data_IF_475799812648
#
_entry.id   IF_475799812648
#
_cell.length_a   1.000
_cell.length_b   1.000
_cell.length_c   1.000
_cell.angle_alpha   90.00
_cell.angle_beta   90.00
_cell.angle_gamma   90.00
#
_symmetry.space_group_name_H-M   'P 1'
#
loop_
_entity.id
_entity.type
_entity.pdbx_description
1 polymer ?
#
# COMPACT_ATOMS: atom_id res chain seq x y z
N UNK A 1 -7.77 -26.47 -9.22
CA UNK A 1 -9.54 -25.14 -9.03
C UNK A 1 -8.55 -24.39 -8.34
N UNK A 2 -9.02 -22.74 -8.43
CA UNK A 2 -8.98 -21.63 -7.58
C UNK A 2 -8.66 -21.64 -5.75
N UNK A 3 -10.21 -22.35 -6.04
CA UNK A 3 -10.66 -22.78 -4.60
C UNK A 3 -9.27 -23.73 -3.68
N UNK A 4 -8.79 -24.90 -4.20
CA UNK A 4 -7.70 -25.33 -3.35
C UNK A 4 -6.37 -24.46 -3.18
N UNK A 5 -6.22 -23.59 -3.81
CA UNK A 5 -4.96 -22.72 -3.96
C UNK A 5 -5.26 -21.61 -2.47
N UNK A 6 -6.63 -20.95 -2.27
CA UNK A 6 -7.26 -20.38 -0.95
C UNK A 6 -6.98 -21.48 0.27
N UNK A 7 -7.82 -22.42 -0.10
CA UNK A 7 -7.97 -23.75 1.21
C UNK A 7 -6.19 -23.85 1.80
N UNK A 8 -5.45 -24.03 0.82
CA UNK A 8 -3.92 -24.14 1.24
C UNK A 8 -3.32 -23.03 1.88
N UNK A 9 -3.06 -22.30 1.47
CA UNK A 9 -2.92 -20.72 1.27
C UNK A 9 -3.68 -20.14 3.06
N UNK A 10 -4.58 -20.64 3.33
CA UNK A 10 -5.22 -20.10 4.56
C UNK A 10 -5.48 -21.27 6.03
N UNK A 11 -4.33 -22.95 5.31
CA UNK A 11 -4.53 -23.75 6.43
C UNK A 11 -3.58 -23.11 7.89
N UNK A 12 -4.18 -23.02 9.03
CA UNK A 12 -3.69 -23.09 10.24
C UNK A 12 -2.20 -24.23 10.50
N UNK A 13 -1.40 -23.53 11.19
CA UNK A 13 -0.53 -24.35 11.82
C UNK A 13 0.57 -25.19 10.70
N UNK A 14 0.64 -24.40 9.55
CA UNK A 14 1.35 -25.01 8.67
C UNK A 14 2.52 -23.43 8.31
N UNK A 15 3.56 -23.51 7.89
CA UNK A 15 3.69 -22.13 7.63
C UNK A 15 4.36 -22.49 5.82
N UNK A 16 4.41 -21.08 5.51
CA UNK A 16 4.31 -20.90 4.19
C UNK A 16 5.41 -21.82 3.35
N UNK A 17 6.47 -22.08 4.23
CA UNK A 17 7.76 -23.09 3.20
C UNK A 17 7.33 -24.29 3.14
N UNK A 18 6.38 -24.94 4.47
CA UNK A 18 5.97 -25.88 4.15
C UNK A 18 4.85 -26.20 3.50
N UNK A 19 4.03 -25.12 3.11
CA UNK A 19 3.01 -25.51 2.31
C UNK A 19 3.31 -25.23 0.74
N UNK A 20 4.80 -24.99 0.62
CA UNK A 20 5.80 -24.28 -1.00
C UNK A 20 6.30 -26.31 -1.04
N UNK A 21 6.56 -26.76 -0.30
CA UNK A 21 6.94 -27.94 0.01
C UNK A 21 6.16 -29.25 0.02
N UNK A 22 4.73 -28.84 0.31
CA UNK A 22 3.59 -29.59 -0.44
C UNK A 22 3.45 -29.86 -2.02
N UNK A 23 3.35 -28.39 -2.09
CA UNK A 23 3.59 -28.42 -3.41
C UNK A 23 4.16 -29.01 -4.57
N UNK A 24 5.54 -28.75 -4.19
CA UNK A 24 6.60 -29.56 -4.49
C UNK A 24 6.52 -31.63 -4.41
N UNK A 25 5.93 -32.10 -3.68
CA UNK A 25 5.98 -33.23 -3.71
C UNK A 25 4.50 -33.80 -4.11
N UNK A 26 3.21 -32.83 -4.15
CA UNK A 26 1.81 -32.79 -5.21
C UNK A 26 1.74 -32.76 -5.94
N UNK A 27 2.78 -31.51 -6.70
CA UNK A 27 2.52 -30.81 -7.21
C UNK A 27 1.43 -29.15 -7.90
N UNK A 28 0.29 -29.75 -7.13
CA UNK A 28 -0.66 -28.45 -7.46
C UNK A 28 -1.50 -28.87 -6.05
N UNK A 29 -2.22 -27.96 -5.65
CA UNK A 29 -2.96 -27.85 -4.26
C UNK A 29 -4.29 -28.50 -5.05
N UNK A 30 -4.75 -29.00 -5.45
CA UNK A 30 -5.76 -29.84 -5.78
C UNK A 30 -5.19 -31.36 -5.39
N UNK A 31 -4.48 -31.79 -5.85
CA UNK A 31 -3.70 -32.87 -5.17
C UNK A 31 -3.38 -33.07 -3.92
N UNK A 32 -2.93 -32.17 -2.72
CA UNK A 32 -2.56 -31.97 -1.83
C UNK A 32 -4.41 -31.87 -1.17
N UNK A 33 -5.62 -31.76 -1.37
CA UNK A 33 -6.59 -31.50 -1.12
C UNK A 33 -6.66 -32.99 -0.97
N UNK A 34 -6.82 -33.79 -2.28
CA UNK A 34 -7.31 -35.22 -2.29
C UNK A 34 -6.32 -36.07 -1.98
N UNK A 35 -4.94 -36.16 -1.45
CA UNK A 35 -4.10 -36.91 -0.74
C UNK A 35 -4.69 -37.88 0.45
N UNK A 36 -4.50 -38.60 0.70
CA UNK A 36 -4.86 -39.63 1.78
C UNK A 36 -3.22 -39.25 3.31
N UNK A 37 -4.22 -39.40 3.96
CA UNK A 37 -3.32 -38.62 5.66
C UNK A 37 -2.07 -39.38 5.68
N UNK A 38 -1.85 -40.25 5.53
CA UNK A 38 -0.56 -41.06 5.27
C UNK A 38 0.64 -40.67 4.19
N UNK A 39 0.14 -40.09 3.19
CA UNK A 39 0.66 -39.18 1.94
C UNK A 39 1.33 -38.17 2.63
N UNK A 40 0.66 -37.49 3.53
CA UNK A 40 1.28 -36.42 4.38
C UNK A 40 2.84 -36.92 5.17
N UNK A 41 2.84 -37.97 4.99
CA UNK A 41 4.11 -38.33 5.91
C UNK A 41 5.16 -37.84 5.42
N UNK A 42 5.16 -38.20 4.39
CA UNK A 42 6.38 -38.19 3.76
C UNK A 42 7.00 -36.35 3.16
N UNK A 43 6.57 -35.45 3.98
CA UNK A 43 6.96 -33.96 4.06
C UNK A 43 7.53 -33.76 5.23
N UNK A 44 8.70 -33.38 5.33
CA UNK A 44 9.28 -33.34 6.30
C UNK A 44 9.34 -32.10 6.75
N UNK A 45 9.45 -32.08 8.26
CA UNK A 45 8.87 -30.87 9.13
C UNK A 45 6.93 -30.76 9.33
N UNK A 46 6.15 -31.15 9.47
CA UNK A 46 4.58 -31.41 9.43
C UNK A 46 4.61 -31.94 10.54
N UNK A 47 4.19 -31.13 11.31
CA UNK A 47 3.59 -31.05 12.61
C UNK A 47 2.77 -31.71 12.80
N UNK A 48 1.96 -32.70 14.23
CA UNK A 48 0.70 -32.90 14.18
C UNK A 48 -0.66 -32.11 13.87
N UNK A 49 -0.43 -30.60 14.21
CA UNK A 49 -1.24 -29.83 14.34
C UNK A 49 -1.85 -29.41 12.98
N UNK A 50 -0.65 -29.28 12.07
CA UNK A 50 -0.05 -28.77 10.40
C UNK A 50 -0.73 -30.42 10.01
N UNK A 51 -0.93 -31.55 10.50
CA UNK A 51 -1.32 -32.94 9.41
C UNK A 51 -3.24 -32.81 9.88
N UNK A 52 -3.43 -32.20 11.09
CA UNK A 52 -4.54 -32.63 11.27
C UNK A 52 -5.39 -30.98 10.37
N UNK A 53 -5.15 -30.02 10.29
CA UNK A 53 -5.62 -28.68 9.54
C UNK A 53 -5.32 -29.39 7.95
N UNK A 54 -4.39 -30.02 7.54
CA UNK A 54 -4.27 -30.75 5.99
C UNK A 54 -5.76 -32.33 6.39
N UNK A 55 -6.26 -32.85 7.63
CA UNK A 55 -7.00 -33.52 7.31
C UNK A 55 -8.58 -32.70 7.32
N UNK A 56 -8.72 -31.43 7.24
CA UNK A 56 -9.92 -30.69 7.56
C UNK A 56 -10.27 -30.43 5.84
N UNK A 57 -10.94 -31.14 5.50
CA UNK A 57 -11.64 -31.13 3.71
C UNK A 57 -12.66 -29.80 3.92
N UNK A 58 -12.58 -28.80 4.89
CA UNK A 58 -13.80 -27.98 4.78
C UNK A 58 -13.36 -26.94 3.50
N UNK A 59 -14.47 -26.90 2.72
CA UNK A 59 -13.85 -25.57 1.74
C UNK A 59 -14.96 -24.33 2.00
N UNK A 60 -15.40 -24.28 2.60
CA UNK A 60 -16.42 -23.08 3.18
C UNK A 60 -15.83 -21.83 3.44
N UNK A 61 -15.02 -21.80 4.05
CA UNK A 61 -13.71 -20.85 4.23
C UNK A 61 -12.90 -20.32 3.15
N UNK A 62 -12.76 -20.72 2.64
CA UNK A 62 -11.60 -20.46 0.86
C UNK A 62 -13.22 -20.07 -0.25
N UNK A 63 -14.76 -21.00 -0.55
CA UNK A 63 -15.39 -20.04 -0.81
C UNK A 63 -15.83 -19.30 -0.54
N UNK A 64 -15.95 -18.29 0.94
CA UNK A 64 -16.68 -17.77 1.14
C UNK A 64 -15.44 -16.38 0.57
N UNK A 65 -14.04 -16.97 0.96
CA UNK A 65 -12.80 -15.77 0.56
C UNK A 65 -12.98 -15.72 -1.04
N UNK A 66 -13.18 -16.35 -2.16
CA UNK A 66 -13.57 -16.17 -3.05
C UNK A 66 -14.65 -15.69 -3.75
N UNK A 67 -15.89 -15.87 -3.17
CA UNK A 67 -17.07 -14.87 -3.32
C UNK A 67 -16.76 -13.15 -2.68
N UNK A 68 -16.01 -13.33 -2.31
CA UNK A 68 -15.85 -11.87 -1.46
C UNK A 68 -14.75 -11.66 -2.46
N UNK A 69 -13.87 -11.84 -2.68
CA UNK A 69 -12.99 -11.30 -4.42
C UNK A 69 -13.60 -10.79 -5.20
N UNK A 70 -14.76 -11.99 -5.58
CA UNK A 70 -16.15 -11.28 -6.51
C UNK A 70 -16.55 -10.15 -6.28
N UNK A 71 -16.91 -10.17 -4.99
CA UNK A 71 -17.86 -8.83 -4.24
C UNK A 71 -17.09 -7.53 -4.81
N UNK A 72 -16.04 -7.64 -3.93
CA UNK A 72 -14.26 -6.82 -4.33
C UNK A 72 -14.42 -6.67 -5.02
N UNK A 73 -13.94 -6.78 -6.26
CA UNK A 73 -12.97 -7.07 -7.11
C UNK A 73 -11.71 -6.97 -8.01
N UNK A 74 -11.55 -8.05 -6.45
CA UNK A 74 -10.12 -8.60 -6.42
C UNK A 74 -9.55 -9.93 -7.12
N UNK A 75 -8.95 -9.63 -7.99
CA UNK A 75 -8.15 -10.78 -8.74
C UNK A 75 -7.13 -11.67 -8.05
N UNK A 76 -6.90 -12.57 -8.55
CA UNK A 76 -6.28 -13.92 -7.49
C UNK A 76 -4.85 -13.84 -8.26
N UNK A 77 -3.88 -14.04 -7.82
CA UNK A 77 -2.52 -15.05 -8.79
C UNK A 77 -1.41 -15.48 -7.49
N UNK A 78 -1.91 -16.89 -7.86
CA UNK A 78 -0.96 -17.98 -7.17
C UNK A 78 0.50 -18.21 -7.50
N UNK A 79 0.80 -18.83 -6.70
CA UNK A 79 2.98 -19.03 -6.41
C UNK A 79 2.97 -20.05 -7.87
N UNK A 80 2.43 -20.63 -8.80
CA UNK A 80 2.53 -21.56 -9.60
C UNK A 80 1.85 -20.56 -11.16
N UNK A 81 1.39 -19.46 -11.06
CA UNK A 81 0.90 -18.85 -12.52
C UNK A 81 2.36 -18.22 -13.10
N UNK A 82 2.31 -17.96 -14.47
CA UNK A 82 3.74 -17.09 -14.75
C UNK A 82 3.68 -15.58 -14.67
N UNK A 83 2.90 -15.02 -14.24
CA UNK A 83 2.55 -13.60 -13.70
C UNK A 83 3.16 -13.61 -12.27
N UNK A 84 3.53 -14.54 -11.53
CA UNK A 84 4.03 -14.79 -9.85
C UNK A 84 5.33 -14.51 -9.88
N UNK A 85 6.14 -13.39 -9.47
CA UNK A 85 7.69 -12.33 -9.21
C UNK A 85 8.57 -13.84 -9.16
N UNK A 86 9.68 -14.43 -10.16
CA UNK A 86 10.10 -15.71 -9.64
C UNK A 86 11.43 -15.27 -8.41
N UNK A 87 11.62 -13.56 -8.31
CA UNK A 87 12.86 -13.06 -6.99
C UNK A 87 11.47 -14.06 -5.83
N UNK A 88 10.17 -13.34 -5.76
CA UNK A 88 9.83 -13.53 -4.71
C UNK A 88 9.43 -15.14 -4.39
N UNK A 89 10.13 -15.57 -5.38
CA UNK A 89 10.30 -17.64 -5.28
C UNK A 89 11.22 -17.96 -4.03
N UNK A 90 12.04 -17.26 -4.54
CA UNK A 90 13.00 -18.00 -3.55
C UNK A 90 13.50 -16.94 -2.13
N UNK A 91 12.55 -16.46 -1.79
CA UNK A 91 12.44 -16.17 -0.18
C UNK A 91 11.89 -17.81 0.66
N UNK A 92 12.46 -17.33 1.83
CA UNK A 92 12.16 -18.80 2.85
C UNK A 92 10.66 -19.01 3.13
N UNK A 93 10.01 -17.93 2.60
CA UNK A 93 8.54 -18.00 2.91
C UNK A 93 7.70 -17.07 2.35
N UNK A 94 7.75 -17.68 0.70
CA UNK A 94 6.33 -16.87 -0.58
C UNK A 94 5.25 -17.46 -0.24
N UNK A 95 4.59 -16.16 -0.80
CA UNK A 95 2.91 -16.70 -0.21
C UNK A 95 2.64 -17.21 -1.29
N UNK A 96 1.52 -18.15 -1.53
CA UNK A 96 1.06 -19.09 -2.54
C UNK A 96 0.12 -18.35 -3.03
N UNK A 97 -0.40 -17.41 -2.19
CA UNK A 97 -1.80 -16.80 -2.84
C UNK A 97 -1.99 -15.24 -2.69
N UNK A 98 -1.79 -14.18 -3.51
CA UNK A 98 -2.49 -12.71 -3.62
C UNK A 98 -3.27 -12.64 -4.11
N UNK A 99 -4.01 -11.12 -3.22
CA UNK A 99 -5.46 -10.87 -3.73
C UNK A 99 -5.04 -9.66 -4.23
N UNK A 100 -5.55 -8.88 -5.54
CA UNK A 100 -4.98 -7.66 -6.21
C UNK A 100 -5.78 -6.74 -6.59
N UNK A 101 -5.65 -5.52 -6.73
CA UNK A 101 -6.35 -4.70 -7.70
C UNK A 101 -5.72 -4.43 -8.63
N UNK A 102 -5.88 -3.87 -10.20
CA UNK A 102 -4.96 -3.01 -10.88
C UNK A 102 -4.64 -3.84 -11.94
N UNK A 103 -3.39 -3.62 -12.40
CA UNK A 103 -2.37 -4.12 -13.77
C UNK A 103 -1.34 -4.56 -12.95
N UNK A 104 -1.40 -6.03 -13.12
CA UNK A 104 -0.03 -6.48 -12.80
C UNK A 104 1.39 -5.92 -14.10
N UNK A 105 2.30 -5.60 -13.19
CA UNK A 105 3.57 -5.01 -14.27
C UNK A 105 4.57 -6.46 -15.21
N UNK A 106 5.10 -6.35 -15.65
CA UNK A 106 6.64 -7.22 -15.86
C UNK A 106 7.16 -7.16 -14.58
N UNK A 107 7.25 -8.31 -13.86
CA UNK A 107 7.79 -8.20 -12.24
C UNK A 107 9.52 -8.92 -13.04
N UNK A 108 9.60 -9.67 -13.49
CA UNK A 108 10.49 -10.27 -14.07
C UNK A 108 11.50 -9.68 -14.96
N UNK A 109 10.97 -9.02 -15.72
CA UNK A 109 11.43 -8.59 -17.03
C UNK A 109 12.00 -6.97 -16.74
N UNK A 110 11.45 -6.56 -15.52
CA UNK A 110 11.79 -4.93 -14.90
C UNK A 110 12.91 -4.63 -13.48
N UNK A 111 13.24 -3.63 -13.50
CA UNK A 111 14.20 -4.23 -12.33
C UNK A 111 13.12 -3.12 -11.13
N UNK A 112 12.84 -4.03 -10.30
CA UNK A 112 11.88 -3.27 -8.79
C UNK A 112 12.85 -3.05 -8.06
N UNK A 113 11.94 -2.06 -7.23
CA UNK A 113 13.29 -1.34 -6.41
C UNK A 113 11.97 -1.16 -5.19
N UNK A 114 12.14 -1.59 -4.19
CA UNK A 114 11.95 -1.63 -2.70
C UNK A 114 12.38 0.18 -2.27
N UNK A 115 11.16 0.91 -2.12
CA UNK A 115 11.24 2.21 -1.63
C UNK A 115 10.79 2.40 -0.09
N UNK A 116 11.11 2.56 1.17
CA UNK A 116 10.69 2.63 1.85
C UNK A 116 11.62 3.49 3.35
N UNK A 117 10.76 3.82 4.31
CA UNK A 117 11.29 4.70 5.41
C UNK A 117 9.87 4.70 6.30
N UNK A 118 10.52 6.19 6.96
CA UNK A 118 9.50 6.25 8.31
C UNK A 118 8.03 7.23 7.89
N UNK A 119 7.64 6.37 8.41
CA UNK A 119 6.02 7.26 8.45
C UNK A 119 6.02 9.30 9.09
N UNK A 120 7.03 9.69 9.60
CA UNK A 120 7.26 10.96 10.05
C UNK A 120 8.35 11.50 9.22
N UNK A 121 8.41 11.48 8.18
CA UNK A 121 9.70 11.74 7.63
C UNK A 121 9.77 13.53 7.77
N UNK A 122 10.80 13.71 7.64
CA UNK A 122 11.52 14.93 7.40
C UNK A 122 11.05 15.78 6.02
N UNK A 123 11.32 16.90 5.89
CA UNK A 123 10.85 17.35 4.55
C UNK A 123 12.03 17.33 3.77
N UNK A 124 12.91 17.49 3.97
CA UNK A 124 14.01 16.49 2.85
C UNK A 124 13.70 14.61 2.79
N UNK A 125 13.57 14.23 3.78
CA UNK A 125 13.03 12.96 3.44
C UNK A 125 12.11 12.91 2.46
N UNK A 126 10.92 13.45 2.45
CA UNK A 126 9.73 13.12 1.66
C UNK A 126 10.11 14.26 -0.04
N UNK A 127 10.72 14.88 0.08
CA UNK A 127 11.13 15.50 -1.05
C UNK A 127 12.29 14.80 -1.85
N UNK A 128 13.08 14.14 -1.58
CA UNK A 128 14.37 13.13 -1.62
C UNK A 128 13.24 11.82 -2.18
N UNK A 129 12.44 11.16 -1.55
CA UNK A 129 11.58 9.75 -1.41
C UNK A 129 11.10 10.60 -2.82
N UNK A 130 10.05 11.38 -3.07
CA UNK A 130 9.13 11.83 -4.03
C UNK A 130 10.29 11.56 -5.40
N UNK A 131 11.26 12.54 -5.40
CA UNK A 131 12.63 12.66 -6.28
C UNK A 131 13.28 11.35 -6.79
N UNK A 132 13.55 10.29 -5.51
CA UNK A 132 14.03 9.28 -6.29
C UNK A 132 13.16 8.25 -6.43
N UNK A 133 11.74 8.37 -6.44
CA UNK A 133 10.54 7.19 -7.27
C UNK A 133 10.51 7.67 -8.52
N UNK A 134 9.99 9.23 -8.68
CA UNK A 134 10.47 9.39 -9.90
C UNK A 134 11.90 9.74 -10.98
N UNK A 135 13.14 9.64 -10.43
CA UNK A 135 14.13 9.16 -11.30
C UNK A 135 14.23 7.89 -11.72
N UNK A 136 13.72 6.57 -10.52
CA UNK A 136 14.13 5.07 -10.66
C UNK A 136 12.82 4.86 -11.58
N UNK A 137 11.41 5.56 -11.87
CA UNK A 137 10.41 5.20 -13.07
C UNK A 137 11.45 6.24 -14.26
N UNK A 138 11.68 7.10 -14.17
CA UNK A 138 11.69 7.87 -15.41
C UNK A 138 13.52 6.59 -16.33
N UNK A 139 14.07 5.96 -15.28
CA UNK A 139 15.19 5.03 -15.76
C UNK A 139 14.94 3.36 -15.88
N UNK A 140 13.78 3.58 -16.05
CA UNK A 140 13.09 2.32 -16.41
C UNK A 140 12.67 0.99 -15.04
N UNK A 141 12.84 1.73 -13.87
CA UNK A 141 12.68 0.87 -12.70
C UNK A 141 11.49 0.97 -12.20
N UNK A 142 10.77 0.12 -11.57
CA UNK A 142 9.55 -0.26 -10.51
C UNK A 142 9.60 0.08 -9.48
N UNK A 143 8.82 1.56 -8.54
CA UNK A 143 8.50 1.49 -7.44
C UNK A 143 7.94 0.41 -6.59
N UNK A 144 8.19 -0.56 -5.88
CA UNK A 144 7.97 -0.94 -5.28
C UNK A 144 7.60 -0.77 -3.44
N UNK A 145 6.42 -0.47 -3.03
CA UNK A 145 6.34 0.08 -1.57
C UNK A 145 4.74 -0.10 -0.33
N UNK A 146 4.69 -0.02 0.23
CA UNK A 146 4.10 -0.41 1.74
C UNK A 146 2.74 -0.02 1.70
N UNK A 147 2.47 1.58 0.71
CA UNK A 147 1.69 2.31 0.51
C UNK A 147 1.62 3.40 2.22
N UNK A 148 2.30 3.15 3.32
CA UNK A 148 2.48 3.99 4.49
C UNK A 148 2.55 5.26 4.02
N UNK A 149 1.91 6.07 4.92
CA UNK A 149 2.45 7.62 5.24
C UNK A 149 3.84 7.62 4.96
N UNK A 150 4.51 8.98 4.84
CA UNK A 150 5.84 9.73 5.28
C UNK A 150 6.35 9.20 3.27
N UNK A 151 7.41 8.44 3.77
CA UNK A 151 8.73 7.93 2.55
C UNK A 151 7.54 7.16 1.61
N UNK A 152 6.94 6.06 1.86
CA UNK A 152 6.61 4.80 0.85
C UNK A 152 5.09 5.80 0.03
N UNK A 153 4.67 6.60 0.53
CA UNK A 153 3.59 7.38 -0.25
C UNK A 153 4.20 8.54 -1.07
N UNK A 154 5.29 9.04 -0.82
CA UNK A 154 5.97 10.07 -1.75
C UNK A 154 7.05 9.28 -2.88
N UNK A 155 7.36 8.16 -2.91
CA UNK A 155 8.46 7.38 -3.46
C UNK A 155 7.37 7.00 -5.06
N UNK A 156 6.11 6.49 -3.88
CA UNK A 156 5.02 6.36 -4.86
C UNK A 156 4.22 7.01 -6.11
N UNK A 157 4.18 8.36 -5.46
CA UNK A 157 3.89 9.59 -6.21
C UNK A 157 4.76 9.82 -7.00
N UNK A 158 6.11 9.95 -6.94
CA UNK A 158 7.33 10.36 -7.63
C UNK A 158 7.34 9.40 -9.04
N UNK A 159 7.00 7.78 -8.80
CA UNK A 159 6.73 6.88 -9.90
C UNK A 159 5.88 7.60 -10.67
N UNK A 160 4.63 7.52 -10.24
CA UNK A 160 3.45 7.67 -10.96
C UNK A 160 3.52 9.24 -11.75
N UNK A 161 4.39 10.00 -11.10
CA UNK A 161 4.33 11.26 -11.75
C UNK A 161 5.11 11.23 -12.98
N UNK A 162 6.56 10.40 -12.75
CA UNK A 162 7.46 9.74 -13.94
C UNK A 162 6.21 8.98 -15.14
N UNK A 163 4.45 8.68 -14.71
CA UNK A 163 4.02 8.11 -16.00
C UNK A 163 4.34 6.47 -16.00
N UNK A 164 4.77 5.94 -15.16
CA UNK A 164 5.52 4.54 -14.83
C UNK A 164 4.49 4.14 -13.45
N UNK A 165 4.32 2.46 -13.66
CA UNK A 165 3.36 2.12 -12.93
C UNK A 165 4.13 2.14 -11.29
N UNK A 166 3.31 1.93 -10.46
CA UNK A 166 3.97 1.19 -8.86
C UNK A 166 3.40 0.54 -8.15
N UNK A 167 3.90 -0.84 -7.53
CA UNK A 167 3.39 -1.90 -6.88
C UNK A 167 3.26 -1.20 -5.35
N UNK A 168 1.81 -1.80 -4.98
CA UNK A 168 1.60 -1.35 -3.25
C UNK A 168 1.03 -2.70 -2.81
N UNK A 169 2.16 -3.05 -1.93
CA UNK A 169 2.36 -3.90 -1.14
C UNK A 169 1.46 -4.17 0.62
N UNK A 170 -0.03 -4.90 0.93
CA UNK A 170 -0.28 -4.20 1.90
C UNK A 170 -0.59 -5.21 2.88
N UNK A 171 -0.53 -4.56 4.19
CA UNK A 171 -0.42 -5.40 5.45
C UNK A 171 -2.09 -5.57 6.21
N UNK A 172 -2.71 -5.64 5.31
CA UNK A 172 -4.74 -5.89 5.51
C UNK A 172 -4.82 -6.11 4.02
N UNK A 173 -6.58 -6.92 4.19
CA UNK A 173 -7.04 -6.87 2.68
C UNK A 173 -7.39 -5.81 1.35
N UNK A 174 -7.10 -6.64 0.22
CA UNK A 174 -6.37 -5.40 -1.19
C UNK A 174 -7.50 -4.41 -1.24
N UNK A 175 -8.74 -5.01 -0.49
CA UNK A 175 -9.66 -3.64 -0.94
C UNK A 175 -9.66 -2.97 0.29
N UNK A 176 -8.91 -2.62 0.89
CA UNK A 176 -9.00 -2.16 2.13
C UNK A 176 -8.06 -0.74 1.92
N UNK A 177 -8.25 0.22 2.09
CA UNK A 177 -7.47 1.63 1.85
C UNK A 177 -7.23 2.17 3.10
N UNK A 178 -5.77 1.75 3.59
CA UNK A 178 -4.89 1.88 4.71
C UNK A 178 -3.26 2.56 4.64
N UNK A 179 -3.37 3.94 5.40
CA UNK A 179 -4.30 4.72 6.02
C UNK A 179 -5.38 5.54 4.94
N UNK A 180 -6.45 5.62 5.55
CA UNK A 180 -7.19 6.46 5.03
C UNK A 180 -7.16 8.21 4.05
N UNK A 181 -6.05 8.52 4.43
CA UNK A 181 -5.27 10.02 4.01
C UNK A 181 -4.99 9.60 2.79
N UNK A 182 -4.20 8.15 2.28
CA UNK A 182 -3.63 7.83 0.76
C UNK A 182 -4.85 7.48 0.04
N UNK A 183 -5.94 7.72 0.01
CA UNK A 183 -7.22 7.29 -0.71
C UNK A 183 -6.68 7.61 -2.32
N UNK A 184 -5.95 8.88 -2.60
CA UNK A 184 -6.20 9.54 -3.73
C UNK A 184 -4.81 8.52 -4.39
N UNK A 185 -3.58 7.95 -3.52
CA UNK A 185 -2.91 7.31 -3.62
C UNK A 185 -2.95 5.78 -4.44
N UNK A 186 -4.15 5.63 -3.22
CA UNK A 186 -4.55 4.65 -3.53
C UNK A 186 -5.23 4.09 -5.12
N UNK A 187 -6.32 4.71 -5.71
CA UNK A 187 -6.53 4.86 -7.08
C UNK A 187 -5.37 5.64 -7.96
N UNK A 188 -5.05 5.71 -7.84
CA UNK A 188 -3.62 6.03 -8.85
C UNK A 188 -2.90 4.77 -8.94
N UNK A 189 -2.67 3.89 -8.03
CA UNK A 189 -2.06 3.02 -7.90
C UNK A 189 -2.56 1.94 -8.56
N UNK A 190 -4.46 1.50 -8.06
CA UNK A 190 -4.85 0.75 -8.88
C UNK A 190 -4.79 0.72 -10.12
N UNK A 191 -5.17 2.44 -10.96
CA UNK A 191 -5.15 3.05 -12.22
C UNK A 191 -3.97 2.76 -13.06
N UNK A 192 -2.79 2.66 -12.61
CA UNK A 192 -1.23 2.86 -13.47
C UNK A 192 -0.45 1.80 -12.75
N UNK A 193 -1.03 1.01 -11.88
CA UNK A 193 0.36 0.00 -11.34
C UNK A 193 -0.86 -1.40 -10.88
N UNK A 194 -0.43 -1.84 -9.30
CA UNK A 194 -1.15 -2.57 -8.48
C UNK A 194 -1.50 -3.01 -7.34
N UNK A 195 -2.05 -2.97 -6.69
CA UNK A 195 -1.79 -3.20 -5.04
C UNK A 195 -2.31 -4.54 -5.01
N UNK A 196 -1.30 -5.05 -4.04
CA UNK A 196 -1.38 -6.62 -3.86
C UNK A 196 -1.04 -6.69 -2.05
N UNK A 197 -1.93 -8.11 -1.63
CA UNK A 197 -2.07 -8.47 -0.45
C UNK A 197 -1.80 -10.35 -0.49
N UNK A 198 -1.00 -10.57 0.28
CA UNK A 198 -1.06 -11.87 1.08
C UNK A 198 -2.18 -12.45 1.77
N UNK A 199 -3.14 -11.21 2.34
CA UNK A 199 -4.46 -11.37 3.56
C UNK A 199 -5.74 -11.49 2.61
N UNK A 200 -6.37 -12.50 2.99
CA UNK A 200 -7.75 -12.46 2.03
C UNK A 200 -8.32 -11.13 2.68
N UNK A 201 -9.22 -11.13 1.28
CA UNK A 201 -10.61 -10.08 1.63
C UNK A 201 -10.66 -9.43 3.48
N UNK A 202 -11.31 -8.74 3.78
CA UNK A 202 -11.87 -8.63 5.12
C UNK A 202 -11.12 -8.67 6.54
N UNK A 203 -9.28 -8.95 5.95
CA UNK A 203 -8.61 -9.11 7.34
C UNK A 203 -8.04 -7.18 7.63
N UNK A 204 -8.16 -7.12 8.57
CA UNK A 204 -7.99 -5.59 9.49
C UNK A 204 -6.41 -5.57 9.19
N UNK A 205 -6.23 -3.74 9.34
CA UNK A 205 -5.07 -3.63 9.74
C UNK A 205 -4.76 -3.59 10.66
N UNK A 206 -3.93 -4.45 11.30
CA UNK A 206 -3.41 -4.80 12.65
C UNK A 206 -2.04 -5.37 12.29
N UNK A 207 -1.39 -4.46 13.45
CA UNK A 207 0.13 -4.47 13.91
C UNK A 207 1.38 -5.51 13.34
N UNK A 208 0.75 -6.89 13.79
CA UNK A 208 1.54 -7.62 13.11
C UNK A 208 1.85 -8.08 11.68
N UNK A 209 0.86 -7.88 10.91
CA UNK A 209 0.78 -8.12 9.34
C UNK A 209 1.77 -7.12 8.58
N UNK A 210 2.27 -5.73 9.21
CA UNK A 210 3.05 -5.13 8.89
C UNK A 210 4.32 -5.76 8.62
N UNK A 211 5.00 -5.88 9.56
CA UNK A 211 6.42 -6.67 9.45
C UNK A 211 6.22 -8.00 8.85
N UNK A 212 5.48 -9.08 8.78
CA UNK A 212 5.19 -10.13 7.73
C UNK A 212 5.01 -9.74 6.48
N UNK A 213 4.34 -8.28 6.06
CA UNK A 213 4.07 -8.05 4.64
C UNK A 213 5.52 -7.43 4.41
N UNK A 214 6.65 -7.09 4.87
CA UNK A 214 7.41 -6.29 4.51
C UNK A 214 8.67 -6.77 3.92
N UNK A 215 8.71 -8.96 4.41
CA UNK A 215 9.20 -9.92 3.50
C UNK A 215 9.02 -9.97 1.87
N UNK A 216 7.68 -9.40 1.69
CA UNK A 216 7.26 -9.41 0.03
C UNK A 216 7.59 -8.24 -0.39
N UNK A 217 8.04 -6.71 0.48
CA UNK A 217 8.43 -5.63 -0.35
C UNK A 217 9.83 -6.32 -1.01
N UNK A 218 10.82 -6.68 0.13
CA UNK A 218 12.36 -6.71 -0.06
C UNK A 218 11.95 -7.88 -1.18
N UNK A 219 11.12 -9.21 -1.38
CA UNK A 219 11.69 -10.42 -1.60
C UNK A 219 10.72 -10.05 -3.56
N UNK A 220 10.03 -9.10 -3.88
CA UNK A 220 9.93 -9.01 -4.95
C UNK A 220 11.26 -7.73 -5.42
N UNK A 221 11.61 -7.20 -4.74
CA UNK A 221 12.70 -6.08 -5.46
C UNK A 221 14.33 -6.60 -5.27
N UNK A 222 14.54 -6.24 -6.54
CA UNK A 222 15.98 -6.86 -6.41
C UNK A 222 16.91 -5.97 -5.21
N UNK A 223 16.72 -4.92 -4.87
CA UNK A 223 17.16 -4.39 -4.37
C UNK A 223 15.80 -3.10 -3.08
N UNK A 224 16.85 -2.53 -1.85
CA UNK A 224 15.95 -1.50 -1.33
C UNK A 224 16.44 -0.62 -0.75
N UNK A 225 15.74 0.26 -0.84
CA UNK A 225 16.32 1.86 -0.66
C UNK A 225 15.10 2.07 0.59
N UNK A 226 16.41 2.64 1.41
CA UNK A 226 15.85 3.30 2.95
C UNK A 226 16.23 4.68 2.73
N UNK A 227 15.17 5.71 2.84
CA UNK A 227 15.61 7.01 2.66
C UNK A 227 15.46 7.59 3.84
N UNK A 228 14.83 7.19 4.80
CA UNK A 228 14.75 8.25 6.18
C UNK A 228 14.20 7.01 6.96
N UNK A 229 15.11 6.89 8.06
CA UNK A 229 14.97 6.14 9.19
C UNK A 229 15.43 6.48 10.68
N UNK A 230 14.21 6.40 11.91
CA UNK A 230 15.10 6.40 12.96
C UNK A 230 15.42 4.91 13.47
N UNK A 231 16.12 4.84 14.58
CA UNK A 231 16.81 3.73 15.21
C UNK A 231 15.67 2.79 15.55
N UNK A 232 14.51 3.19 15.41
CA UNK A 232 13.44 2.26 15.93
C UNK A 232 12.32 2.36 14.94
N UNK A 233 12.67 2.11 13.54
CA UNK A 233 11.67 1.78 12.52
C UNK A 233 11.23 0.88 11.93
N UNK A 234 10.14 0.36 11.27
CA UNK A 234 9.75 -0.64 10.92
C UNK A 234 10.28 -0.80 9.36
N UNK A 235 11.15 0.14 8.57
CA UNK A 235 12.01 0.14 7.24
C UNK A 235 13.10 -0.73 7.59
N UNK A 236 13.24 -0.60 9.02
CA UNK A 236 14.72 -1.06 9.39
C UNK A 236 14.46 -2.75 9.50
N UNK A 237 13.24 -3.21 9.34
CA UNK A 237 12.96 -4.39 9.02
C UNK A 237 12.61 -4.96 7.75
N UNK A 238 12.50 -4.04 7.10
CA UNK A 238 12.60 -4.29 5.41
C UNK A 238 13.94 -4.67 4.97
N UNK A 239 14.71 -3.84 5.47
CA UNK A 239 16.39 -3.73 4.88
C UNK A 239 16.71 -4.71 5.89
N UNK A 240 16.48 -5.37 6.76
CA UNK A 240 16.97 -6.34 6.92
C UNK A 240 16.59 -7.76 6.37
N UNK A 241 15.44 -7.87 5.97
CA UNK A 241 14.41 -8.91 5.12
C UNK A 241 15.37 -8.65 3.69
N UNK A 242 15.78 -7.63 3.82
CA UNK A 242 16.78 -7.78 2.51
C UNK A 242 17.88 -7.92 2.49
N UNK A 243 18.43 -7.63 3.46
CA UNK A 243 20.10 -8.30 3.66
C UNK A 243 19.68 -10.06 3.41
N UNK A 244 18.70 -10.48 4.36
CA UNK A 244 18.56 -11.87 4.60
C UNK A 244 17.90 -12.55 3.59
N UNK A 245 17.65 -12.01 2.61
CA UNK A 245 17.08 -12.60 1.44
C UNK A 245 18.28 -12.55 0.41
N UNK A 246 19.24 -11.62 0.35
CA UNK A 246 20.60 -11.45 -0.26
C UNK A 246 20.47 -10.22 -1.64
N UNK A 247 19.53 -9.54 -1.50
CA UNK A 247 19.01 -8.47 -1.76
C UNK A 247 19.54 -6.86 -1.52
N UNK A 248 20.63 -6.20 -2.26
CA UNK A 248 21.21 -5.15 -1.97
C UNK A 248 19.92 -4.13 -1.45
N UNK A 249 20.69 -3.68 0.08
CA UNK A 249 20.48 -2.30 1.00
C UNK A 249 21.34 -0.95 0.40
N UNK A 250 20.33 0.01 0.21
CA UNK A 250 20.84 1.24 -0.51
C UNK A 250 20.30 2.16 0.68
N UNK A 251 20.76 2.92 1.03
CA UNK A 251 20.82 4.09 1.67
C UNK A 251 20.71 5.69 1.63
N UNK A 252 19.98 6.43 1.68
CA UNK A 252 19.99 8.01 1.60
C UNK A 252 20.54 8.75 2.49
N UNK A 253 22.27 9.05 2.28
CA UNK A 253 23.06 9.70 3.87
C UNK A 253 21.89 10.89 4.27
N UNK A 254 21.94 10.85 5.84
CA UNK A 254 21.41 12.00 6.28
C UNK A 254 21.95 12.67 7.24
N UNK A 255 21.79 14.07 7.78
CA UNK A 255 22.46 14.52 8.74
C UNK A 255 22.24 13.57 10.34
N UNK A 256 23.93 13.41 10.85
CA UNK A 256 23.73 12.65 12.09
C UNK A 256 23.01 13.26 13.26
N UNK A 257 22.78 14.78 13.18
CA UNK A 257 22.18 15.18 14.16
C UNK A 257 20.64 15.10 14.55
N UNK A 258 20.86 14.97 13.36
CA UNK A 258 18.39 14.48 12.95
C UNK A 258 18.37 13.22 13.23
N UNK A 259 18.10 12.79 14.70
CA UNK A 259 17.17 11.89 15.28
C UNK A 259 16.30 10.68 14.05
N UNK A 260 16.13 11.15 13.01
CA UNK A 260 15.19 10.22 11.78
C UNK A 260 16.12 9.61 10.88
N UNK A 261 17.33 10.41 11.16
CA UNK A 261 18.91 9.44 10.08
C UNK A 261 19.38 8.35 11.12
N UNK A 262 19.29 8.33 12.48
CA UNK A 262 19.69 7.40 12.92
C UNK A 262 19.90 5.96 12.66
N UNK A 263 18.84 5.58 12.10
CA UNK A 263 18.72 4.50 11.72
C UNK A 263 19.43 3.67 10.29
N UNK A 264 19.28 4.89 9.51
CA UNK A 264 19.36 4.73 8.11
C UNK A 264 20.87 5.11 7.96
N UNK A 265 21.42 6.11 8.74
CA UNK A 265 23.12 6.53 9.43
C UNK A 265 23.95 5.06 9.41
N UNK A 266 22.74 4.07 10.39
CA UNK A 266 23.46 2.63 11.05
C UNK A 266 23.97 1.65 9.69
N UNK A 267 22.45 1.80 9.04
CA UNK A 267 22.90 0.98 7.98
C UNK A 267 23.35 1.02 7.33
N UNK A 268 24.58 2.59 6.82
CA UNK A 268 25.70 2.53 6.38
C UNK A 268 27.08 2.17 6.96
N UNK A 269 26.89 2.20 8.05
CA UNK A 269 27.83 1.58 8.82
C UNK A 269 27.96 -0.08 8.83
N UNK A 270 26.57 -0.58 8.67
CA UNK A 270 26.90 -2.06 8.37
C UNK A 270 26.62 -2.61 7.07
N UNK A 271 27.19 -1.81 6.26
CA UNK A 271 27.25 -2.12 4.60
C UNK A 271 26.90 -1.80 3.40
N UNK A 272 25.52 -1.06 3.77
CA UNK A 272 24.58 -0.42 2.49
C UNK A 272 24.88 0.21 1.91
N UNK A 273 24.56 0.05 0.87
CA UNK A 273 24.73 0.99 -0.37
C UNK A 273 24.77 2.41 -0.27
N UNK A 274 25.65 3.55 -0.26
CA UNK A 274 25.12 5.21 0.40
C UNK A 274 24.81 5.18 -1.52
N UNK A 275 23.49 6.11 -1.16
CA UNK A 275 22.87 6.77 -2.89
C UNK A 275 22.61 8.26 -2.63
N UNK A 276 23.18 9.30 -3.84
CA UNK A 276 22.62 10.23 -3.90
C UNK A 276 21.86 10.23 -5.53
N UNK A 277 21.84 9.53 -6.02
CA UNK A 277 20.85 9.12 -7.64
C UNK A 277 20.17 8.23 -7.74
N UNK A 278 19.28 8.12 -8.32
CA UNK A 278 18.61 6.73 -9.30
C UNK A 278 19.91 5.91 -9.61
N UNK A 279 20.33 6.45 -10.30
CA UNK A 279 21.21 5.39 -10.81
C UNK A 279 22.12 5.15 -9.99
N UNK A 280 22.91 5.12 -8.96
CA UNK A 280 23.85 4.78 -7.92
C UNK A 280 23.01 3.38 -7.59
N UNK A 281 21.66 3.49 -7.69
CA UNK A 281 20.86 1.98 -7.31
C UNK A 281 20.65 1.37 -8.81
N UNK A 282 20.26 1.87 -9.71
CA UNK A 282 20.31 1.14 -11.28
C UNK A 282 21.35 0.93 -11.80
N UNK A 283 22.40 1.22 -11.62
CA UNK A 283 23.71 0.49 -12.22
C UNK A 283 24.20 -0.21 -11.92
N UNK A 284 24.02 -0.83 -10.72
CA UNK A 284 23.74 -2.74 -10.37
C UNK A 284 23.07 -3.78 -11.12
N UNK A 285 22.32 -3.31 -11.70
CA UNK A 285 21.12 -3.93 -12.64
C UNK A 285 21.15 -3.87 -13.87
N UNK A 286 22.08 -2.77 -14.67
CA UNK A 286 21.87 -2.82 -16.06
C UNK A 286 22.69 -4.31 -16.45
N UNK A 287 23.17 -4.69 -16.28
CA UNK A 287 23.59 -6.16 -16.81
C UNK A 287 22.75 -7.07 -17.06
N UNK A 288 21.83 -7.41 -15.54
CA UNK A 288 20.63 -8.04 -15.69
C UNK A 288 19.18 -7.63 -16.20
N UNK A 289 19.47 -6.01 -16.89
CA UNK A 289 17.93 -5.70 -17.43
C UNK A 289 18.17 -4.61 -18.71
N UNK A 290 19.22 -5.69 -19.64
CA UNK A 290 19.51 -4.91 -20.56
C UNK A 290 18.74 -4.42 -21.60
N UNK A 291 18.65 -3.07 -21.87
CA UNK A 291 17.46 -2.70 -23.25
C UNK A 291 16.55 -1.72 -22.31
N UNK A 292 16.55 -2.08 -20.90
CA UNK A 292 15.33 -1.97 -19.58
C UNK A 292 15.61 -0.37 -19.35
N UNK A 293 16.92 -0.54 -18.68
CA UNK A 293 17.61 0.05 -17.93
C UNK A 293 17.69 1.75 -18.66
N UNK A 294 17.40 2.98 -18.90
CA UNK A 294 18.39 3.68 -19.18
C UNK A 294 18.67 4.97 -18.55
N UNK A 295 19.69 5.26 -18.80
CA UNK A 295 21.03 6.30 -18.40
C UNK A 295 20.47 7.69 -18.83
N UNK A 296 19.28 8.12 -18.45
CA UNK A 296 19.62 9.30 -18.39
C UNK A 296 19.85 10.24 -17.21
N UNK A 297 21.41 10.88 -17.80
CA UNK A 297 22.25 11.90 -17.42
C UNK A 297 21.37 12.47 -16.80
N UNK A 298 20.24 13.79 -17.71
CA UNK A 298 20.10 14.77 -17.43
C UNK A 298 18.98 14.55 -16.08
N UNK A 299 18.09 13.46 -15.79
CA UNK A 299 17.29 12.96 -14.88
C UNK A 299 18.17 12.34 -13.44
N UNK A 300 19.01 11.69 -13.80
CA UNK A 300 19.63 11.26 -12.74
C UNK A 300 20.74 12.46 -11.93
N UNK A 301 21.61 13.54 -12.33
CA UNK A 301 22.31 14.26 -11.99
C UNK A 301 21.30 15.39 -11.33
N UNK A 302 20.05 16.02 -11.74
CA UNK A 302 19.79 16.92 -11.50
C UNK A 302 18.64 16.88 -10.69
N UNK A 303 19.05 18.17 -9.54
CA UNK A 303 17.49 18.35 -8.63
C UNK A 303 16.39 18.80 -9.19
N UNK A 304 15.91 17.26 -9.52
CA UNK A 304 14.37 17.94 -10.94
C UNK A 304 13.74 18.96 -9.14
N UNK A 305 13.33 20.20 -10.06
CA UNK A 305 12.40 21.33 -8.90
C UNK A 305 11.44 20.59 -8.85
N UNK A 306 10.47 20.75 -7.99
CA UNK A 306 8.95 20.73 -7.09
C UNK A 306 8.45 21.53 -8.54
N UNK A 307 8.50 22.28 -9.49
CA UNK A 307 8.17 22.89 -10.55
C UNK A 307 7.94 21.91 -11.71
N UNK A 308 9.27 21.42 -11.94
CA UNK A 308 9.66 20.14 -13.28
C UNK A 308 8.45 18.69 -12.78
N UNK A 309 8.28 18.41 -11.12
CA UNK A 309 7.67 17.54 -10.63
C UNK A 309 6.08 17.78 -10.88
N UNK A 310 5.84 19.02 -10.67
CA UNK A 310 4.20 19.65 -10.89
C UNK A 310 3.84 19.59 -12.34
N UNK A 311 4.98 20.46 -13.21
CA UNK A 311 4.61 20.31 -14.83
C UNK A 311 4.31 18.83 -15.39
N UNK A 312 5.12 17.98 -14.79
CA UNK A 312 5.34 16.40 -15.02
C UNK A 312 3.76 16.00 -14.69
N UNK A 313 3.31 16.23 -14.08
CA UNK A 313 2.02 15.85 -12.96
C UNK A 313 0.81 16.17 -14.05
N UNK A 314 1.26 17.55 -14.17
CA UNK A 314 0.25 18.19 -15.54
C UNK A 314 0.17 17.79 -16.69
N UNK A 315 1.28 17.18 -16.83
CA UNK A 315 1.71 16.69 -18.44
C UNK A 315 1.52 15.51 -18.52
N UNK A 316 1.29 14.67 -17.80
CA UNK A 316 0.75 13.05 -17.27
C UNK A 316 -0.41 13.25 -17.69
N UNK A 317 -0.45 12.73 -19.39
CA UNK A 317 -2.03 12.41 -20.11
C UNK A 317 -2.14 10.98 -19.36
N UNK A 318 -3.82 10.80 -18.86
CA UNK A 318 -4.37 9.47 -18.60
C UNK A 318 -4.29 8.39 -19.46
N UNK A 319 -3.42 7.38 -19.20
CA UNK A 319 -3.38 6.05 -20.11
C UNK A 319 -4.48 5.85 -20.39
N UNK A 320 -5.04 5.40 -21.69
CA UNK A 320 -6.02 5.07 -22.40
C UNK A 320 -6.19 3.85 -21.27
N UNK A 321 -7.37 3.96 -20.76
CA UNK A 321 -8.60 3.03 -20.04
C UNK A 321 -8.60 1.48 -21.11
N UNK A 322 -7.69 0.85 -20.64
CA UNK A 322 -7.87 -0.60 -21.57
C UNK A 322 -8.54 -1.29 -20.86
N UNK A 323 -9.91 -1.60 -22.10
CA UNK A 323 -11.32 -1.58 -21.60
C UNK A 323 -10.90 -3.63 -21.56
N UNK A 324 -10.60 -3.64 -20.40
CA UNK A 324 -11.22 -5.08 -19.53
C UNK A 324 -11.64 -6.17 -20.78
N UNK A 325 -11.67 -7.01 -21.52
CA UNK A 325 -12.29 -8.00 -22.21
C UNK A 325 -11.83 -9.07 -21.37
N UNK A 326 -13.27 -9.27 -20.94
CA UNK A 326 -13.64 -10.28 -19.97
C UNK A 326 -13.58 -11.83 -20.89
N UNK A 327 -13.33 -12.82 -20.57
CA UNK A 327 -13.60 -13.91 -21.04
C UNK A 327 -14.78 -14.49 -20.51
N UNK A 328 -15.83 -14.29 -21.27
CA UNK A 328 -16.99 -15.16 -20.94
C UNK A 328 -17.14 -15.96 -20.30
N UNK A 329 -17.63 -16.85 -19.46
CA UNK A 329 -18.08 -17.98 -19.25
C UNK A 329 -19.66 -17.49 -19.50
N UNK A 330 -20.52 -18.42 -20.37
CA UNK A 330 -21.39 -18.61 -20.65
C UNK A 330 -22.00 -18.68 -19.56
N UNK A 331 -23.66 -18.20 -20.33
CA UNK A 331 -24.70 -17.59 -19.15
C UNK A 331 -25.94 -18.70 -19.23
N UNK A 332 -26.33 -18.85 -18.29
CA UNK A 332 -28.03 -19.30 -18.65
C UNK A 332 -28.74 -18.16 -17.41
N UNK A 333 -29.97 -18.05 -18.35
CA UNK A 333 -30.67 -16.57 -18.12
C UNK A 333 -31.59 -16.89 -16.78
N UNK A 334 -31.37 -15.94 -15.99
CA UNK A 334 -32.54 -16.27 -15.35
C UNK A 334 -34.40 -15.59 -15.54
N UNK A 335 -35.33 -15.43 -15.16
CA UNK A 335 -36.57 -15.23 -15.46
C UNK A 335 -36.75 -14.16 -15.56
N UNK A 336 -38.34 -13.63 -16.33
CA UNK A 336 -38.53 -11.91 -16.45
C UNK A 336 -39.18 -12.01 -14.58
N UNK A 337 -38.99 -9.95 -14.64
CA UNK A 337 -39.93 -9.26 -14.91
C UNK A 337 -41.31 -8.78 -13.51
N UNK A 338 -40.83 -7.95 -12.81
CA UNK A 338 -42.65 -7.31 -12.76
C UNK A 338 -42.03 -5.42 -12.48
N UNK A 339 -42.46 -4.68 -13.20
CA UNK A 339 -42.26 -3.58 -13.41
C UNK A 339 -42.83 -2.67 -11.69
N UNK A 340 -42.51 -1.48 -11.65
CA UNK A 340 -42.71 -0.28 -11.23
C UNK A 340 -42.31 0.89 -10.70
N UNK A 341 -42.24 1.73 -10.84
CA UNK A 341 -42.44 3.11 -10.66
C UNK A 341 -41.10 3.94 -10.52
N UNK A 342 -41.39 4.95 -11.32
CA UNK A 342 -40.57 6.61 -11.45
C UNK A 342 -40.90 7.37 -10.36
N UNK A 343 -39.65 7.68 -9.62
CA UNK A 343 -39.99 9.36 -8.82
C UNK A 343 -38.44 9.66 -8.92
N UNK A 344 -38.40 10.60 -10.03
CA UNK A 344 -37.89 12.08 -10.02
C UNK A 344 -36.79 12.37 -8.99
N UNK A 345 -35.56 13.01 -9.83
CA UNK A 345 -34.70 14.03 -9.20
C UNK A 345 -34.81 14.62 -8.02
N UNK A 346 -34.42 15.40 -7.13
CA UNK A 346 -33.49 16.45 -6.73
C UNK A 346 -32.31 15.86 -5.94
N UNK A 347 -31.40 16.90 -6.28
CA UNK A 347 -30.16 17.64 -6.27
C UNK A 347 -30.50 18.31 -4.62
N UNK A 348 -29.10 17.98 -3.48
CA UNK A 348 -28.72 18.49 -3.07
C UNK A 348 -29.90 18.91 -1.63
N UNK A 349 -29.45 18.57 -0.72
CA UNK A 349 -30.08 18.70 0.95
C UNK A 349 -28.67 18.28 1.91
N UNK A 350 -28.04 19.14 2.28
CA UNK A 350 -27.15 19.43 3.49
C UNK A 350 -27.79 18.61 4.71
N UNK A 351 -27.28 17.87 5.22
CA UNK A 351 -26.91 17.04 6.93
C UNK A 351 -27.01 18.38 8.00
N UNK A 352 -27.57 19.47 7.74
CA UNK A 352 -27.41 20.63 8.66
C UNK A 352 -28.52 19.71 10.07
N UNK A 353 -27.82 18.89 10.37
CA UNK A 353 -28.86 18.89 11.73
C UNK A 353 -28.54 20.45 12.36
N UNK A 354 -30.17 21.04 12.58
CA UNK A 354 -29.77 22.69 13.71
C UNK A 354 -29.16 22.97 14.62
N UNK A 355 -28.26 23.84 14.45
CA UNK A 355 -27.22 23.97 15.24
C UNK A 355 -27.27 24.31 17.22
N UNK A 356 -28.81 24.40 16.76
CA UNK A 356 -29.60 24.71 18.46
C UNK A 356 -29.61 23.40 19.09
N UNK A 357 -29.67 22.55 18.31
CA UNK A 357 -29.77 20.67 19.00
C UNK A 357 -28.55 20.36 19.66
N UNK A 358 -27.31 20.84 18.99
CA UNK A 358 -26.12 20.27 19.03
C UNK A 358 -25.45 21.33 20.37
N UNK A 359 -25.92 22.39 20.32
CA UNK A 359 -25.50 23.68 21.82
C UNK A 359 -25.40 22.94 23.00
N UNK A 360 -26.66 22.55 23.74
CA UNK A 360 -26.30 21.82 24.70
C UNK A 360 -25.52 20.59 25.02
N UNK A 361 -25.24 20.40 23.79
CA UNK A 361 -24.10 18.99 24.41
C UNK A 361 -22.78 19.26 24.44
N UNK A 362 -22.62 20.15 24.12
CA UNK A 362 -20.74 21.19 23.68
C UNK A 362 -20.86 22.18 25.27
N UNK A 363 -19.71 21.69 25.57
CA UNK A 363 -18.59 22.35 26.75
C UNK A 363 -18.80 23.88 26.59
N UNK A 364 -18.85 24.89 27.56
CA UNK A 364 -18.63 26.03 27.70
C UNK A 364 -17.72 27.05 26.61
N UNK A 365 -16.69 26.47 26.53
CA UNK A 365 -15.17 26.82 25.58
C UNK A 365 -15.82 26.06 24.44
N UNK A 366 -16.38 25.08 23.96
CA UNK A 366 -16.80 24.59 22.49
C UNK A 366 -18.21 25.25 22.13
N UNK A 367 -18.72 26.01 23.00
CA UNK A 367 -20.19 26.90 22.70
C UNK A 367 -19.77 28.28 22.82
N UNK A 368 -18.89 28.70 23.40
CA UNK A 368 -18.22 29.89 22.97
C UNK A 368 -17.62 29.95 21.18
N UNK A 369 -17.27 29.33 20.96
CA UNK A 369 -16.98 28.75 19.48
C UNK A 369 -18.03 28.66 18.61
N UNK A 370 -18.91 27.80 18.60
CA UNK A 370 -19.77 27.67 17.64
C UNK A 370 -20.31 28.86 17.59
N UNK A 371 -20.82 29.68 19.00
CA UNK A 371 -21.56 30.50 18.62
C UNK A 371 -20.87 31.89 17.91
N UNK A 372 -19.29 32.08 18.18
CA UNK A 372 -18.57 32.94 17.39
C UNK A 372 -18.49 32.28 15.71
N UNK A 373 -18.90 31.19 15.41
CA UNK A 373 -19.04 30.84 13.66
C UNK A 373 -20.63 30.98 13.68
N UNK A 374 -20.97 31.37 14.50
CA UNK A 374 -23.17 31.11 13.48
C UNK A 374 -22.88 32.42 12.24
N UNK A 375 -22.13 33.35 12.54
CA UNK A 375 -21.80 34.39 11.54
C UNK A 375 -21.39 33.97 10.07
N UNK A 376 -21.19 33.17 9.90
CA UNK A 376 -20.88 32.39 8.96
C UNK A 376 -19.02 31.75 8.93
N UNK A 377 -18.56 32.02 7.33
CA UNK A 377 -16.95 31.58 7.42
C UNK A 377 -15.75 32.67 8.31
N UNK A 378 -15.13 32.21 9.06
CA UNK A 378 -14.32 33.36 9.60
C UNK A 378 -12.65 32.99 9.41
N UNK A 379 -11.97 33.67 9.90
CA UNK A 379 -10.76 33.32 10.35
C UNK A 379 -10.17 33.07 11.45
N UNK A 380 -9.15 32.19 11.87
CA UNK A 380 -9.05 31.85 12.99
C UNK A 380 -8.73 32.71 13.57
N UNK A 381 -8.04 33.69 13.46
CA UNK A 381 -7.46 34.92 14.54
C UNK A 381 -8.30 35.63 14.98
N UNK A 382 -9.95 35.76 14.07
CA UNK A 382 -11.09 36.65 14.38
C UNK A 382 -12.04 36.04 15.33
N UNK A 383 -11.70 34.43 15.56
CA UNK A 383 -12.64 33.72 16.12
C UNK A 383 -11.57 33.99 17.81
N UNK A 384 -10.49 33.87 17.80
CA UNK A 384 -9.34 33.74 18.79
C UNK A 384 -9.48 35.32 19.45
N UNK A 385 -10.01 36.36 18.67
CA UNK A 385 -10.14 37.84 19.15
C UNK A 385 -11.18 38.08 19.83
N UNK A 386 -12.55 37.22 19.34
CA UNK A 386 -13.91 37.31 19.62
C UNK A 386 -13.87 36.73 21.28
N UNK A 387 -13.53 35.58 21.28
CA UNK A 387 -13.93 34.71 21.87
C UNK A 387 -12.99 34.99 23.82
N UNK A 388 -11.77 35.88 23.23
CA UNK A 388 -11.23 36.19 24.30
C UNK A 388 -10.05 34.81 25.07
N UNK A 389 -10.09 33.42 24.15
CA UNK A 389 -9.49 32.66 24.88
C UNK A 389 -7.90 32.52 24.15
N UNK A 390 -7.23 31.88 25.13
CA UNK A 390 -5.95 31.51 24.51
C UNK A 390 -6.11 30.76 23.46
N UNK A 391 -5.20 30.94 22.40
CA UNK A 391 -4.46 30.72 20.97
C UNK A 391 -4.27 29.35 21.10
N UNK A 392 -4.18 28.74 22.02
CA UNK A 392 -3.57 27.40 22.31
C UNK A 392 -5.00 26.32 22.74
N UNK A 393 -5.91 27.73 22.69
CA UNK A 393 -7.13 26.44 24.00
C UNK A 393 -7.92 26.74 22.54
N UNK A 394 -8.34 27.75 21.88
CA UNK A 394 -9.13 27.84 20.90
C UNK A 394 -8.54 26.85 19.76
N UNK A 395 -7.45 26.78 19.39
CA UNK A 395 -6.91 25.72 18.30
C UNK A 395 -6.94 24.49 18.87
N UNK A 396 -7.41 23.73 19.69
CA UNK A 396 -7.46 22.79 20.76
C UNK A 396 -8.75 21.76 20.05
N UNK A 397 -10.05 23.32 20.65
CA UNK A 397 -10.98 22.58 21.03
C UNK A 397 -11.70 23.19 19.54
N UNK A 398 -11.37 24.26 18.59
CA UNK A 398 -11.50 23.55 17.19
C UNK A 398 -11.21 22.56 16.29
N UNK A 399 -10.18 22.06 16.98
CA UNK A 399 -9.50 20.39 16.40
C UNK A 399 -10.87 19.29 16.87
N UNK A 400 -10.91 19.66 18.35
CA UNK A 400 -12.00 18.75 18.63
C UNK A 400 -13.87 18.99 18.04
N UNK A 401 -13.88 20.02 17.76
CA UNK A 401 -15.23 20.35 17.12
C UNK A 401 -15.24 19.95 15.53
N UNK A 402 -14.27 19.52 14.85
CA UNK A 402 -13.92 19.34 13.69
C UNK A 402 -14.13 17.89 13.77
N UNK A 403 -13.23 17.16 15.09
CA UNK A 403 -13.63 15.59 15.41
C UNK A 403 -14.92 15.06 15.00
N UNK A 404 -15.53 16.11 16.10
CA UNK A 404 -17.27 15.84 16.19
C UNK A 404 -17.95 16.44 14.84
N UNK A 405 -17.32 16.62 13.52
CA UNK A 405 -17.93 17.16 12.81
C UNK A 405 -19.07 18.41 12.65
N UNK A 406 -18.97 19.17 13.73
CA UNK A 406 -19.49 20.74 14.26
C UNK A 406 -18.80 21.96 13.39
N UNK A 407 -17.85 21.94 13.11
CA UNK A 407 -16.86 23.00 12.40
C UNK A 407 -16.21 22.14 11.40
N UNK A 408 -16.07 22.46 10.22
CA UNK A 408 -14.94 22.52 8.83
C UNK A 408 -13.97 24.02 8.50
N UNK A 409 -12.78 23.22 8.63
CA UNK A 409 -11.65 23.85 8.02
C UNK A 409 -11.51 24.02 6.55
N UNK A 410 -11.56 25.50 6.14
CA UNK A 410 -11.46 25.47 4.77
C UNK A 410 -9.77 26.27 4.52
N UNK A 411 -9.62 26.45 3.28
CA UNK A 411 -7.93 27.13 3.23
C UNK A 411 -7.79 28.31 3.28
N UNK A 412 -6.75 28.58 3.76
CA UNK A 412 -6.49 30.36 4.30
C UNK A 412 -6.78 30.09 5.52
N UNK A 413 -6.80 29.17 6.82
CA UNK A 413 -6.52 29.83 8.11
C UNK A 413 -8.25 29.80 8.19
N UNK A 414 -9.35 29.54 7.27
CA UNK A 414 -10.96 29.64 7.88
C UNK A 414 -11.57 28.76 8.22
N UNK A 415 -12.37 28.96 8.99
CA UNK A 415 -13.15 28.35 9.75
C UNK A 415 -14.86 28.30 9.29
N UNK A 416 -15.72 27.23 9.41
CA UNK A 416 -17.23 27.33 9.11
C UNK A 416 -17.98 26.01 10.06
N UNK A 417 -19.20 26.54 10.25
CA UNK A 417 -20.14 25.27 11.05
C UNK A 417 -20.41 24.28 9.93
#
# INVERSE_FOLDING_TARGET
MIVHWIWLATRPNITDWLKVELLHSFQDPENVYFAEADSYKQVEGLTPEGLESLKDKDLRTAEKILADCHREHLQILTYQDAAYPSRLKNISDPPLVFYYKGRLPDFDGLPLIGVVGTRHASPYGMTTAKKLGYQIAKCGGIVVSGMAYGIDGMAMKGALTAGAPAVGILGCGAEMIYPPSNRPLFADVENYGCIMSEFPPGTPPVKWNFPKRNRIISGMSCGVLVVEAPEKSGALITARCAADQGRDVFVVPGNIDVPTFVGSNRLLRDGAIAVSSSWDILSEYEMQFPDKIRKDTAVSRQSVSEEELQKAAEAAKPLPKVAQKSRIFSKKQPPKEIEDKKVIDKAGSSLYSDVNDILPKLSEQEQQIVTALQGGERLVDDVIAQTGLPAGKVLATLTLLEVKGVVKRLPGKRICL
#
